data_IF_580719960036
#
_entry.id   IF_580719960036
#
_cell.length_a   1.000
_cell.length_b   1.000
_cell.length_c   1.000
_cell.angle_alpha   90.00
_cell.angle_beta   90.00
_cell.angle_gamma   90.00
#
_symmetry.space_group_name_H-M   'P 1'
#
loop_
_entity.id
_entity.type
_entity.pdbx_description
1 polymer ?
#
# COMPACT_ATOMS: atom_id res chain seq x y z
N UNK A 1 -18.22 47.90 -14.33
CA UNK A 1 -16.69 47.21 -14.57
C UNK A 1 -15.79 46.47 -14.05
N UNK A 2 -16.09 45.25 -14.63
CA UNK A 2 -15.29 43.79 -14.28
C UNK A 2 -13.68 44.24 -14.97
N UNK A 3 -12.83 43.70 -14.41
CA UNK A 3 -11.44 43.61 -14.28
C UNK A 3 -10.99 42.12 -14.51
N UNK A 4 -10.57 41.37 -15.70
CA UNK A 4 -10.18 40.31 -15.32
C UNK A 4 -8.62 40.02 -15.77
N UNK A 5 -8.10 39.26 -15.41
CA UNK A 5 -6.58 38.93 -15.23
C UNK A 5 -6.47 37.79 -16.17
N UNK A 6 -5.58 38.29 -17.26
CA UNK A 6 -4.70 37.43 -18.26
C UNK A 6 -4.41 36.09 -18.35
N UNK A 7 -4.87 35.08 -19.30
CA UNK A 7 -4.30 33.66 -19.23
C UNK A 7 -3.01 33.62 -19.10
N UNK A 8 -2.75 32.38 -19.12
CA UNK A 8 -1.91 31.61 -18.43
C UNK A 8 -1.15 30.64 -19.62
N UNK A 9 -0.11 30.22 -20.18
CA UNK A 9 -0.05 29.85 -21.37
C UNK A 9 1.73 29.26 -20.99
N UNK A 10 2.09 28.28 -21.40
CA UNK A 10 3.28 27.25 -21.23
C UNK A 10 3.81 27.18 -19.80
N UNK A 11 4.51 25.41 -19.52
CA UNK A 11 4.97 25.33 -20.47
C UNK A 11 5.10 23.03 -20.26
N UNK A 12 5.40 22.68 -21.46
CA UNK A 12 5.29 21.35 -21.03
C UNK A 12 7.27 21.05 -21.25
N UNK A 13 7.52 20.63 -19.93
CA UNK A 13 8.74 19.73 -19.99
C UNK A 13 8.84 18.41 -19.98
N UNK A 14 9.66 17.44 -21.09
CA UNK A 14 9.76 16.62 -21.60
C UNK A 14 11.50 16.37 -21.04
N UNK A 15 11.91 15.77 -20.78
CA UNK A 15 13.49 15.00 -20.40
C UNK A 15 14.06 14.94 -19.52
N UNK A 16 14.13 13.81 -18.40
CA UNK A 16 15.27 13.60 -17.50
C UNK A 16 16.35 13.10 -18.34
N UNK A 17 17.64 13.53 -18.43
CA UNK A 17 19.01 12.62 -18.52
C UNK A 17 20.06 13.36 -18.98
N UNK A 18 20.75 13.76 -17.07
CA UNK A 18 21.68 12.85 -17.04
C UNK A 18 22.84 13.56 -17.38
N UNK A 19 23.81 13.88 -16.61
CA UNK A 19 25.40 14.74 -17.16
C UNK A 19 26.00 15.60 -15.98
N UNK A 20 26.74 15.04 -15.21
CA UNK A 20 27.18 15.85 -14.15
C UNK A 20 28.55 16.82 -14.93
N UNK A 21 28.97 18.05 -14.18
CA UNK A 21 30.30 18.52 -14.39
C UNK A 21 31.18 17.96 -14.20
N UNK A 22 32.56 18.20 -15.03
CA UNK A 22 33.57 18.13 -15.00
C UNK A 22 34.12 19.30 -15.60
N UNK A 23 34.87 20.29 -15.52
CA UNK A 23 35.59 21.44 -15.43
C UNK A 23 36.91 21.53 -16.72
N UNK A 24 36.28 21.87 -17.56
CA UNK A 24 37.30 22.50 -18.46
C UNK A 24 37.46 23.72 -19.09
N UNK A 25 38.17 24.78 -19.05
CA UNK A 25 38.43 25.64 -19.77
C UNK A 25 38.33 26.05 -21.49
N UNK A 26 37.49 26.54 -22.05
CA UNK A 26 37.21 27.02 -23.34
C UNK A 26 37.63 28.43 -23.39
N UNK A 27 39.12 28.24 -23.88
CA UNK A 27 39.30 29.78 -24.69
C UNK A 27 38.25 30.40 -26.03
N UNK A 28 37.87 31.39 -26.15
CA UNK A 28 37.07 31.23 -27.12
C UNK A 28 38.04 31.90 -28.69
N UNK A 29 37.80 31.55 -29.52
CA UNK A 29 38.36 31.81 -30.41
C UNK A 29 37.23 31.83 -31.63
N UNK A 30 36.73 32.59 -32.42
CA UNK A 30 35.72 33.21 -33.34
C UNK A 30 35.39 33.00 -34.64
N UNK A 31 34.83 32.41 -35.25
CA UNK A 31 34.34 32.78 -37.06
C UNK A 31 33.54 31.89 -37.18
N UNK A 32 32.38 31.49 -37.47
CA UNK A 32 31.33 32.60 -37.91
C UNK A 32 31.71 31.48 -40.03
N UNK A 33 30.16 31.10 -39.89
CA UNK A 33 30.63 30.11 -41.73
C UNK A 33 29.73 29.19 -41.74
N UNK A 34 27.98 29.47 -42.10
CA UNK A 34 27.18 28.78 -42.68
C UNK A 34 27.13 27.35 -43.75
N UNK A 35 25.91 27.04 -42.74
CA UNK A 35 25.53 25.92 -44.52
C UNK A 35 25.89 24.77 -45.26
N UNK A 36 25.55 23.72 -45.31
CA UNK A 36 25.44 22.98 -46.18
C UNK A 36 24.59 21.36 -45.57
N UNK A 37 23.68 21.25 -46.16
CA UNK A 37 22.14 19.71 -46.12
C UNK A 37 23.41 18.63 -46.21
N UNK A 38 22.69 17.43 -45.12
CA UNK A 38 22.98 16.31 -45.63
C UNK A 38 22.16 15.77 -46.33
N UNK A 39 22.86 15.22 -47.19
CA UNK A 39 22.16 14.39 -47.93
C UNK A 39 22.68 12.98 -48.92
N UNK A 40 22.15 11.78 -48.17
CA UNK A 40 23.42 10.77 -48.96
C UNK A 40 22.77 9.11 -48.03
N UNK A 41 21.65 8.30 -47.84
CA UNK A 41 21.91 7.43 -48.16
C UNK A 41 22.99 6.16 -49.00
N UNK A 42 23.39 5.26 -48.27
CA UNK A 42 24.17 4.50 -48.51
C UNK A 42 24.65 3.33 -47.70
N UNK A 43 23.89 2.21 -47.78
CA UNK A 43 24.27 0.67 -47.28
C UNK A 43 25.89 0.54 -47.43
N UNK A 44 26.49 -0.48 -46.95
CA UNK A 44 26.91 -1.61 -47.15
C UNK A 44 27.59 -1.87 -46.20
N UNK A 45 27.57 -3.18 -46.05
CA UNK A 45 28.49 -4.57 -45.14
C UNK A 45 30.18 -4.78 -45.88
N UNK A 46 30.85 -5.36 -44.54
CA UNK A 46 31.56 -5.77 -44.89
C UNK A 46 32.82 -6.07 -44.04
N UNK A 47 33.24 -7.17 -43.61
CA UNK A 47 34.25 -7.10 -42.06
C UNK A 47 35.57 -6.60 -42.86
N UNK A 48 36.49 -6.57 -41.80
CA UNK A 48 38.12 -7.01 -41.76
C UNK A 48 38.56 -6.51 -40.60
N UNK A 49 39.42 -6.75 -39.60
CA UNK A 49 40.66 -7.96 -39.34
C UNK A 49 40.83 -7.99 -38.01
N UNK A 50 41.32 -9.37 -37.74
CA UNK A 50 42.16 -10.39 -37.14
C UNK A 50 43.48 -9.55 -37.28
N UNK A 51 44.09 -9.05 -36.28
CA UNK A 51 45.33 -9.98 -35.14
C UNK A 51 46.04 -8.77 -34.38
N UNK A 52 46.15 -9.13 -33.19
CA UNK A 52 47.63 -10.20 -33.10
C UNK A 52 47.58 -9.74 -31.40
N UNK A 53 48.11 -11.07 -30.77
CA UNK A 53 48.94 -11.70 -29.36
C UNK A 53 50.31 -10.74 -29.11
N UNK A 54 50.08 -10.95 -27.70
CA UNK A 54 51.67 -10.78 -26.80
C UNK A 54 51.26 -11.49 -25.25
N UNK A 55 51.74 -12.69 -25.63
CA UNK A 55 51.40 -13.67 -24.04
C UNK A 55 52.49 -13.42 -23.40
N UNK A 56 52.61 -13.10 -21.89
CA UNK A 56 53.77 -13.52 -21.26
C UNK A 56 53.58 -14.46 -19.89
N UNK A 57 53.42 -15.66 -19.84
CA UNK A 57 53.62 -16.20 -18.47
C UNK A 57 54.22 -15.33 -17.52
N UNK A 58 54.26 -16.18 -15.92
CA UNK A 58 53.41 -16.98 -15.10
C UNK A 58 53.71 -17.36 -14.07
N UNK A 59 52.91 -17.24 -12.51
CA UNK A 59 53.45 -17.84 -11.63
C UNK A 59 52.28 -18.50 -10.82
N UNK A 60 52.77 -19.66 -10.66
CA UNK A 60 51.78 -20.57 -9.81
C UNK A 60 51.89 -20.64 -8.21
N UNK A 61 50.85 -20.31 -8.18
CA UNK A 61 50.28 -20.15 -6.31
C UNK A 61 49.17 -20.84 -5.86
N UNK A 62 49.58 -22.42 -6.02
CA UNK A 62 48.35 -23.05 -4.95
C UNK A 62 47.98 -22.60 -3.81
N UNK A 63 46.36 -22.62 -3.64
CA UNK A 63 46.16 -22.32 -2.48
C UNK A 63 44.84 -22.77 -2.43
N UNK A 64 44.08 -24.21 -2.19
CA UNK A 64 43.20 -24.47 -2.25
C UNK A 64 42.54 -24.16 -0.89
N UNK A 65 41.26 -23.20 -1.43
CA UNK A 65 40.20 -23.20 -0.15
C UNK A 65 39.32 -24.01 -0.19
N UNK A 66 38.63 -24.58 1.19
CA UNK A 66 37.68 -25.57 0.06
C UNK A 66 36.05 -25.22 0.18
N UNK A 67 35.63 -25.75 -0.40
CA UNK A 67 34.40 -25.26 -0.99
C UNK A 67 33.41 -25.58 0.23
N UNK A 68 33.03 -24.80 1.09
CA UNK A 68 32.04 -24.98 1.89
C UNK A 68 30.97 -25.60 1.53
N UNK A 69 30.29 -26.40 2.39
CA UNK A 69 28.68 -27.64 1.35
C UNK A 69 27.98 -25.87 2.01
N UNK A 70 26.87 -25.70 1.76
CA UNK A 70 25.82 -24.94 1.18
C UNK A 70 24.99 -25.67 2.46
N UNK A 71 25.04 -25.48 3.72
CA UNK A 71 23.96 -25.34 4.59
C UNK A 71 22.59 -25.55 4.91
N UNK A 72 21.95 -26.89 4.01
CA UNK A 72 20.76 -27.30 4.07
C UNK A 72 20.35 -26.40 5.91
N UNK A 73 19.33 -25.78 6.03
CA UNK A 73 18.37 -25.95 7.36
C UNK A 73 18.17 -27.23 7.44
N UNK A 74 18.35 -27.99 8.44
CA UNK A 74 17.87 -29.15 8.97
C UNK A 74 16.55 -28.76 9.86
N UNK A 75 15.64 -29.01 9.58
CA UNK A 75 14.27 -28.90 10.20
C UNK A 75 14.01 -29.94 11.15
N UNK A 76 15.11 -30.49 12.01
CA UNK A 76 14.92 -30.71 13.02
C UNK A 76 13.81 -30.98 13.67
N UNK A 77 13.03 -32.25 13.38
CA UNK A 77 11.92 -32.82 14.50
C UNK A 77 11.93 -32.32 15.66
N UNK A 78 11.04 -31.52 16.72
CA UNK A 78 10.69 -31.82 18.12
C UNK A 78 9.76 -30.36 17.57
N UNK A 79 8.55 -30.35 17.65
CA UNK A 79 7.40 -29.75 17.83
C UNK A 79 6.21 -30.97 18.57
N UNK A 80 6.68 -31.74 19.34
CA UNK A 80 5.69 -32.77 20.10
C UNK A 80 5.88 -32.52 21.69
N UNK A 81 5.21 -31.80 21.97
CA UNK A 81 5.37 -31.41 23.48
C UNK A 81 4.12 -30.59 24.16
N UNK A 82 2.90 -30.82 24.67
CA UNK A 82 2.07 -30.10 24.91
C UNK A 82 2.44 -29.20 25.57
N UNK A 83 1.72 -27.84 25.63
CA UNK A 83 1.57 -26.82 26.34
C UNK A 83 0.48 -26.81 27.81
N UNK A 84 1.21 -26.26 28.83
CA UNK A 84 0.59 -26.65 29.81
C UNK A 84 -0.87 -25.64 30.11
N UNK A 85 -2.11 -27.06 30.05
CA UNK A 85 -3.05 -26.74 30.46
C UNK A 85 -3.52 -25.70 31.22
N UNK A 86 -3.96 -24.40 31.09
CA UNK A 86 -4.39 -23.31 31.17
C UNK A 86 -4.93 -22.28 30.32
N UNK A 87 -4.62 -21.90 29.36
CA UNK A 87 -5.25 -20.80 28.06
C UNK A 87 -6.60 -21.37 27.40
N UNK A 88 -7.25 -20.43 27.41
CA UNK A 88 -8.92 -20.73 26.76
C UNK A 88 -8.55 -20.51 25.43
N UNK A 89 -8.87 -21.78 24.75
CA UNK A 89 -9.07 -22.37 23.44
C UNK A 89 -9.15 -20.80 22.52
N UNK A 90 -8.62 -21.27 21.42
CA UNK A 90 -9.39 -20.28 20.46
C UNK A 90 -10.86 -19.63 20.29
N UNK A 91 -11.90 -21.09 20.63
CA UNK A 91 -13.09 -21.07 20.51
C UNK A 91 -13.80 -20.62 21.55
N UNK A 92 -13.28 -21.05 23.16
CA UNK A 92 -13.26 -20.25 24.36
C UNK A 92 -13.40 -18.56 23.84
N UNK A 93 -12.06 -17.95 24.18
CA UNK A 93 -12.06 -16.98 23.51
C UNK A 93 -13.01 -16.32 22.82
N UNK A 94 -13.55 -16.78 21.64
CA UNK A 94 -14.50 -16.38 20.77
C UNK A 94 -16.00 -16.54 20.76
N UNK A 95 -16.23 -17.13 22.00
CA UNK A 95 -17.60 -17.28 22.65
C UNK A 95 -17.55 -16.56 23.55
N UNK A 96 -16.25 -16.18 24.18
CA UNK A 96 -16.83 -15.05 25.53
C UNK A 96 -16.98 -13.71 24.45
N UNK A 97 -16.14 -13.69 23.87
CA UNK A 97 -16.72 -12.50 22.70
C UNK A 97 -17.81 -12.52 22.04
N UNK A 98 -18.88 -13.46 21.65
CA UNK A 98 -19.41 -13.61 21.16
C UNK A 98 -20.92 -13.32 22.32
N UNK A 99 -20.68 -13.45 23.30
CA UNK A 99 -22.01 -13.29 24.97
C UNK A 99 -22.11 -12.16 24.52
N UNK A 100 -22.18 -11.02 23.73
CA UNK A 100 -22.80 -9.93 23.46
C UNK A 100 -23.54 -9.43 22.75
N UNK A 101 -24.38 -9.60 22.60
CA UNK A 101 -25.85 -9.66 21.58
C UNK A 101 -25.23 -9.11 20.01
N UNK A 102 -25.83 -9.70 19.42
CA UNK A 102 -25.73 -9.59 17.91
C UNK A 102 -26.18 -7.75 17.16
N UNK A 103 -26.10 -7.26 18.01
CA UNK A 103 -26.94 -5.57 17.42
C UNK A 103 -25.87 -4.64 17.02
N UNK A 104 -25.63 -4.40 16.09
CA UNK A 104 -24.51 -3.27 15.38
C UNK A 104 -24.83 -2.28 17.03
N UNK A 105 -24.26 -1.66 17.67
CA UNK A 105 -23.82 -0.68 18.60
C UNK A 105 -23.41 0.44 17.66
N UNK A 106 -24.61 1.33 17.98
CA UNK A 106 -24.46 2.81 17.07
C UNK A 106 -22.91 3.61 17.27
N UNK A 107 -22.08 3.20 16.49
CA UNK A 107 -21.17 4.03 16.22
C UNK A 107 -21.44 5.51 17.00
N UNK A 108 -20.39 5.83 18.48
CA UNK A 108 -20.61 7.10 19.03
C UNK A 108 -20.68 8.00 18.00
N UNK A 109 -21.84 8.66 17.89
CA UNK A 109 -21.90 9.94 16.67
C UNK A 109 -21.93 10.91 17.86
N UNK A 110 -20.09 11.64 17.82
CA UNK A 110 -20.07 12.08 17.88
C UNK A 110 -20.46 14.52 17.42
N UNK A 111 -21.41 15.23 18.47
CA UNK A 111 -22.03 16.61 17.29
C UNK A 111 -21.08 16.71 16.38
N UNK A 112 -21.15 17.13 15.00
CA UNK A 112 -20.27 17.65 14.26
C UNK A 112 -19.98 19.25 14.68
N UNK A 113 -18.74 19.32 15.01
CA UNK A 113 -18.34 20.93 15.22
C UNK A 113 -17.41 21.36 14.64
N UNK A 114 -18.01 22.76 13.85
CA UNK A 114 -17.28 23.04 12.70
C UNK A 114 -15.80 23.45 13.21
N UNK A 115 -15.02 22.73 12.74
CA UNK A 115 -13.46 22.49 12.11
C UNK A 115 -12.85 23.87 11.90
N UNK A 116 -12.24 24.78 11.91
CA UNK A 116 -11.84 25.38 10.57
C UNK A 116 -10.54 24.71 10.55
N UNK A 117 -10.16 25.05 9.16
CA UNK A 117 -9.35 24.53 7.90
C UNK A 117 -7.91 25.40 8.36
N UNK A 118 -7.34 25.17 9.16
CA UNK A 118 -5.79 25.39 9.28
C UNK A 118 -5.17 26.08 8.19
N UNK A 119 -4.33 26.90 8.03
CA UNK A 119 -3.78 27.45 6.84
C UNK A 119 -2.16 27.58 7.42
N UNK A 120 -1.33 27.19 6.12
CA UNK A 120 0.10 27.31 6.18
C UNK A 120 0.38 28.31 6.93
N UNK A 121 0.03 29.55 6.97
CA UNK A 121 0.61 30.57 7.68
C UNK A 121 0.74 30.26 9.31
N UNK A 122 -0.41 29.47 9.83
CA UNK A 122 -0.30 29.61 11.15
C UNK A 122 0.47 28.24 11.78
N UNK A 123 0.97 27.35 10.95
CA UNK A 123 2.39 26.36 11.34
C UNK A 123 3.10 27.24 11.01
N UNK A 124 3.58 28.18 10.79
CA UNK A 124 5.57 28.81 10.52
C UNK A 124 5.11 29.77 12.03
N UNK A 125 3.96 30.13 12.40
CA UNK A 125 4.80 31.32 13.53
C UNK A 125 4.99 30.54 14.97
N UNK A 126 4.29 29.50 14.85
CA UNK A 126 4.67 28.48 16.49
C UNK A 126 6.20 27.96 16.24
N UNK A 127 7.14 28.28 15.59
CA UNK A 127 8.41 27.60 15.53
C UNK A 127 9.01 25.96 15.78
N UNK A 128 7.40 25.28 14.61
CA UNK A 128 7.87 23.80 14.33
C UNK A 128 8.76 23.73 13.97
N UNK A 129 9.48 22.98 13.30
CA UNK A 129 10.75 22.66 12.20
C UNK A 129 9.28 21.47 11.56
N UNK A 130 9.72 21.73 9.99
CA UNK A 130 8.36 21.40 9.32
C UNK A 130 7.73 20.13 9.25
N UNK A 131 6.60 20.15 10.17
CA UNK A 131 5.47 19.40 9.58
C UNK A 131 4.95 17.99 10.19
N UNK A 132 3.83 18.99 11.31
CA UNK A 132 2.89 17.65 11.51
C UNK A 132 2.06 18.15 12.54
N UNK A 133 0.78 18.20 12.67
CA UNK A 133 0.01 17.93 13.92
C UNK A 133 -1.19 17.47 13.55
N UNK A 134 -1.31 15.96 14.70
CA UNK A 134 -2.31 14.96 14.36
C UNK A 134 -3.90 15.17 14.51
N UNK A 135 -3.81 16.64 14.94
CA UNK A 135 -5.54 16.74 15.23
C UNK A 135 -5.60 17.05 13.43
N UNK A 136 -5.39 16.97 12.33
CA UNK A 136 -5.48 16.91 11.27
C UNK A 136 -5.91 15.73 10.90
N UNK A 137 -5.57 14.32 11.26
CA UNK A 137 -6.29 13.75 10.76
C UNK A 137 -7.47 13.34 10.95
N UNK A 138 -8.51 13.44 9.96
CA UNK A 138 -9.66 12.97 9.64
C UNK A 138 -10.54 11.66 9.84
N UNK A 139 -11.01 11.44 10.99
CA UNK A 139 -11.04 10.31 11.79
C UNK A 139 -12.35 9.76 11.12
N UNK A 140 -12.95 9.02 11.31
CA UNK A 140 -14.56 8.67 10.77
C UNK A 140 -14.65 8.31 11.90
N UNK A 141 -14.06 7.11 12.74
CA UNK A 141 -14.67 6.34 13.77
C UNK A 141 -13.18 5.57 14.62
N UNK A 142 -13.49 4.89 15.56
CA UNK A 142 -12.71 3.61 16.05
C UNK A 142 -13.38 2.55 16.48
N UNK A 143 -13.24 1.74 15.95
CA UNK A 143 -14.03 0.31 16.27
C UNK A 143 -13.20 -0.58 17.46
N UNK A 144 -14.38 -0.89 17.77
CA UNK A 144 -13.84 -2.10 18.81
C UNK A 144 -12.92 -3.24 18.46
N UNK A 145 -12.59 -3.41 19.45
CA UNK A 145 -11.44 -4.32 19.04
C UNK A 145 -11.36 -5.95 18.77
N UNK A 146 -11.03 -6.11 17.33
CA UNK A 146 -11.42 -7.63 17.18
C UNK A 146 -10.35 -8.20 16.39
N UNK A 147 -10.36 -9.27 15.73
CA UNK A 147 -9.51 -9.70 15.58
C UNK A 147 -9.31 -10.19 13.88
N UNK A 148 -10.37 -9.99 13.09
CA UNK A 148 -10.33 -9.68 11.61
C UNK A 148 -9.65 -8.79 10.88
N UNK A 149 -8.62 -7.95 11.90
CA UNK A 149 -8.62 -6.94 11.14
C UNK A 149 -6.93 -6.83 10.85
N UNK A 150 -6.67 -7.91 11.95
CA UNK A 150 -4.95 -8.56 11.79
C UNK A 150 -5.32 -9.54 12.56
N UNK A 151 -4.76 -10.88 11.41
CA UNK A 151 -4.33 -11.83 12.05
C UNK A 151 -4.26 -12.47 13.25
N UNK A 152 -4.43 -12.66 14.18
CA UNK A 152 -3.46 -13.16 15.34
C UNK A 152 -3.46 -11.90 16.38
N UNK A 153 -4.31 -10.92 16.08
CA UNK A 153 -3.83 -10.10 17.23
C UNK A 153 -5.30 -9.16 17.24
N UNK A 154 -5.70 -8.97 18.57
CA UNK A 154 -6.92 -7.99 19.08
C UNK A 154 -6.90 -6.66 18.80
N UNK A 155 -6.93 -6.52 17.81
CA UNK A 155 -6.89 -4.78 16.88
C UNK A 155 -8.31 -3.65 16.85
N UNK A 156 -7.76 -2.71 17.62
CA UNK A 156 -8.80 -1.65 17.10
C UNK A 156 -8.39 -0.79 15.67
N UNK A 157 -9.39 -0.69 15.44
CA UNK A 157 -8.99 0.17 13.67
C UNK A 157 -9.42 1.49 13.74
N UNK A 158 -8.15 2.56 13.35
CA UNK A 158 -8.78 4.20 12.85
C UNK A 158 -9.30 3.88 11.55
N UNK A 159 -10.37 3.89 11.34
CA UNK A 159 -11.25 4.60 10.20
C UNK A 159 -11.33 5.97 9.86
N UNK A 160 -10.20 6.06 8.39
CA UNK A 160 -9.84 7.65 8.15
C UNK A 160 -10.60 7.64 6.79
N UNK A 161 -11.12 8.82 6.98
CA UNK A 161 -11.46 9.45 5.88
C UNK A 161 -11.23 9.89 4.87
N UNK A 162 -11.85 9.74 3.36
CA UNK A 162 -11.54 10.02 2.00
C UNK A 162 -10.62 8.80 1.38
N UNK A 163 -11.23 8.69 -0.24
CA UNK A 163 -10.33 7.55 -0.47
C UNK A 163 -10.47 8.09 -2.15
N UNK A 164 -9.46 7.92 -2.41
CA UNK A 164 -9.27 8.78 -4.52
C UNK A 164 -10.03 7.47 -4.94
N UNK A 165 -10.30 6.45 -4.64
CA UNK A 165 -10.62 5.50 -5.58
C UNK A 165 -12.29 5.41 -5.70
N UNK A 166 -13.12 4.74 -6.31
CA UNK A 166 -14.52 4.53 -6.85
C UNK A 166 -14.85 2.93 -7.05
N UNK A 167 -14.43 2.31 -6.20
CA UNK A 167 -14.19 0.58 -6.18
C UNK A 167 -15.35 0.44 -6.28
N UNK A 168 -16.15 -0.64 -7.28
CA UNK A 168 -17.14 -1.09 -7.76
C UNK A 168 -18.07 -1.76 -6.64
N UNK A 169 -17.35 -2.85 -6.27
CA UNK A 169 -17.35 -3.27 -4.67
C UNK A 169 -17.25 -2.56 -3.56
N UNK A 170 -16.96 -1.27 -3.28
CA UNK A 170 -16.33 -0.77 -2.08
C UNK A 170 -17.66 -0.85 -0.93
N UNK A 171 -17.31 -1.26 0.34
CA UNK A 171 -17.89 -1.59 1.39
C UNK A 171 -17.73 -0.73 2.45
N UNK A 172 -17.36 0.24 1.87
CA UNK A 172 -16.84 1.78 2.47
C UNK A 172 -17.28 3.02 1.71
N UNK A 173 -18.11 2.90 1.26
CA UNK A 173 -19.36 3.76 0.48
C UNK A 173 -19.19 4.93 1.16
N UNK A 174 -19.55 5.57 2.28
CA UNK A 174 -19.49 6.63 3.16
C UNK A 174 -17.98 7.73 3.27
N UNK A 175 -17.02 6.29 3.97
CA UNK A 175 -15.55 6.73 3.83
C UNK A 175 -14.80 7.76 2.76
N UNK A 176 -15.46 7.50 1.18
CA UNK A 176 -15.08 8.45 0.26
C UNK A 176 -14.64 9.51 0.08
N UNK A 177 -15.83 10.06 0.39
CA UNK A 177 -15.63 11.94 -0.03
C UNK A 177 -15.09 12.37 1.48
N UNK A 178 -13.80 12.89 1.01
CA UNK A 178 -12.31 13.19 1.61
C UNK A 178 -13.23 14.35 2.39
N UNK A 179 -14.10 15.38 1.79
CA UNK A 179 -14.68 16.58 2.11
C UNK A 179 -15.59 16.72 3.34
N UNK A 180 -16.03 15.32 3.51
CA UNK A 180 -16.88 15.35 4.79
C UNK A 180 -16.19 15.43 6.20
N UNK A 181 -14.59 15.43 6.05
CA UNK A 181 -14.13 15.86 7.22
C UNK A 181 -13.89 14.32 8.17
N UNK A 182 -13.38 14.53 9.36
CA UNK A 182 -13.56 13.12 10.19
C UNK A 182 -14.68 13.60 11.69
N UNK A 183 -15.12 13.07 11.91
CA UNK A 183 -15.81 12.73 13.19
C UNK A 183 -15.83 13.14 13.91
N UNK A 184 -14.59 12.26 14.49
CA UNK A 184 -13.23 11.22 15.90
C UNK A 184 -12.48 12.65 15.87
N UNK A 185 -12.16 13.09 17.18
CA UNK A 185 -10.87 14.08 17.23
C UNK A 185 -9.84 12.69 17.82
N UNK A 186 -8.90 13.34 17.11
CA UNK A 186 -7.67 12.44 17.71
C UNK A 186 -6.77 12.06 19.06
N UNK A 187 -7.51 13.51 19.76
CA UNK A 187 -7.28 13.55 21.16
C UNK A 187 -8.34 12.42 22.05
N UNK A 188 -9.51 12.21 21.15
CA UNK A 188 -10.52 11.02 21.79
C UNK A 188 -9.91 9.51 21.57
N UNK A 189 -9.42 9.48 20.22
CA UNK A 189 -9.11 8.15 19.94
C UNK A 189 -7.30 8.24 20.92
N UNK A 190 -6.70 8.68 21.23
CA UNK A 190 -5.77 8.77 22.29
C UNK A 190 -6.50 7.61 23.71
N UNK A 191 -7.59 9.03 24.10
CA UNK A 191 -7.86 8.46 25.15
C UNK A 191 -8.58 7.25 25.01
N UNK A 192 -9.18 6.83 24.22
CA UNK A 192 -9.63 5.57 23.88
C UNK A 192 -8.73 4.29 24.06
N UNK A 193 -7.87 4.25 23.46
CA UNK A 193 -6.65 3.41 23.00
C UNK A 193 -5.64 3.80 24.55
N UNK A 194 -5.71 4.38 25.22
CA UNK A 194 -4.60 4.88 26.82
C UNK A 194 -5.87 4.21 27.86
N UNK A 195 -6.98 4.16 27.80
CA UNK A 195 -8.02 3.50 28.44
C UNK A 195 -8.08 1.87 28.03
N UNK A 196 -7.52 1.30 27.25
CA UNK A 196 -7.91 -0.13 26.43
C UNK A 196 -6.52 -0.70 26.09
N UNK A 197 -5.32 -0.50 26.95
CA UNK A 197 -3.95 -0.65 26.50
C UNK A 197 -3.34 -1.81 27.06
N UNK A 198 -4.46 -2.48 28.00
CA UNK A 198 -4.06 -3.85 29.09
C UNK A 198 -5.05 -4.71 28.20
N UNK A 199 -5.77 -4.68 27.07
CA UNK A 199 -6.94 -5.34 26.49
C UNK A 199 -6.80 -5.26 24.87
N UNK A 200 -5.97 -4.70 24.63
CA UNK A 200 -5.73 -4.49 23.17
C UNK A 200 -4.20 -4.62 22.81
N UNK A 201 -4.31 -5.71 21.49
CA UNK A 201 -2.44 -5.68 20.95
C UNK A 201 -2.25 -4.91 20.41
N UNK A 202 -3.10 -4.32 19.27
CA UNK A 202 -2.56 -3.53 17.98
C UNK A 202 -3.76 -2.29 17.79
N UNK A 203 -3.28 -1.50 17.25
CA UNK A 203 -4.17 -0.09 16.33
C UNK A 203 -3.83 -0.74 14.83
N UNK A 204 -4.58 -0.93 14.03
CA UNK A 204 -4.72 -0.90 12.33
C UNK A 204 -5.63 0.42 11.81
N UNK A 205 -5.03 1.47 11.49
CA UNK A 205 -5.03 2.53 10.50
C UNK A 205 -5.76 1.82 9.06
N UNK A 206 -6.96 2.07 8.86
CA UNK A 206 -7.43 1.85 8.10
C UNK A 206 -8.70 2.52 7.32
N UNK A 207 -9.87 1.95 6.44
CA UNK A 207 -11.11 3.23 6.04
C UNK A 207 -11.11 3.34 4.93
N UNK A 208 -11.52 4.48 3.95
CA UNK A 208 -11.09 5.09 3.06
C UNK A 208 -9.59 4.90 2.35
N UNK A 209 -8.47 5.84 2.27
CA UNK A 209 -7.59 5.44 2.10
C UNK A 209 -6.35 6.27 2.76
N UNK A 210 -5.62 5.27 4.00
CA UNK A 210 -4.86 5.69 5.21
C UNK A 210 -3.55 6.64 4.64
N UNK A 211 -3.22 6.04 3.26
CA UNK A 211 -2.18 7.34 3.20
C UNK A 211 -2.66 8.21 2.12
N UNK A 212 -3.66 8.96 2.00
CA UNK A 212 -3.87 9.94 1.52
C UNK A 212 -3.90 11.17 2.40
N UNK A 213 -3.68 10.65 3.97
CA UNK A 213 -3.75 11.64 5.41
C UNK A 213 -1.88 12.14 5.44
N UNK A 214 -1.60 13.16 4.88
CA UNK A 214 -0.43 13.14 5.26
C UNK A 214 0.25 13.66 6.86
N UNK A 215 -0.97 13.20 7.50
CA UNK A 215 -0.89 12.72 9.19
C UNK A 215 -0.33 11.34 9.56
N UNK A 216 -0.58 10.35 8.54
CA UNK A 216 -0.83 8.97 9.05
C UNK A 216 1.09 8.55 9.88
N UNK A 217 1.54 8.93 9.66
CA UNK A 217 2.89 8.36 9.87
C UNK A 217 3.02 8.83 11.52
N UNK A 218 2.96 9.78 12.00
CA UNK A 218 3.09 10.82 13.00
C UNK A 218 1.86 10.01 14.03
N UNK A 219 0.68 9.80 13.78
CA UNK A 219 -0.31 9.23 14.50
C UNK A 219 -0.02 7.60 14.70
N UNK A 220 0.56 6.86 13.52
CA UNK A 220 1.11 5.90 13.72
C UNK A 220 2.60 5.82 14.53
N UNK A 221 3.00 6.62 14.88
CA UNK A 221 4.21 6.87 15.62
C UNK A 221 4.25 6.54 17.50
N UNK A 222 3.20 8.11 17.33
CA UNK A 222 2.70 8.24 18.50
C UNK A 222 1.58 6.66 19.40
N UNK A 223 0.65 6.36 18.48
CA UNK A 223 0.23 4.57 19.07
C UNK A 223 1.19 3.90 19.17
N UNK A 224 2.42 3.62 18.46
CA UNK A 224 3.71 2.77 18.63
C UNK A 224 4.34 3.34 20.06
N UNK A 225 4.63 4.22 20.23
CA UNK A 225 5.13 4.93 21.64
C UNK A 225 4.29 4.76 22.66
N UNK A 226 2.81 4.08 22.40
CA UNK A 226 2.12 3.83 23.42
C UNK A 226 2.15 2.30 23.65
N UNK A 227 2.80 2.08 23.27
CA UNK A 227 2.98 0.52 23.63
C UNK A 227 2.31 -0.30 22.25
N UNK A 228 1.78 0.01 21.54
CA UNK A 228 0.99 -1.11 21.05
C UNK A 228 1.93 -1.60 19.09
N UNK A 229 1.93 -2.53 18.98
CA UNK A 229 1.78 -2.99 17.33
C UNK A 229 0.55 -2.04 16.64
N UNK A 230 1.04 -1.79 15.96
CA UNK A 230 0.79 -0.72 14.34
C UNK A 230 0.79 -1.65 13.29
N UNK A 231 -0.33 -1.38 13.03
CA UNK A 231 -0.83 -2.35 11.45
C UNK A 231 -1.64 -1.11 10.76
N UNK A 232 -1.28 -1.18 9.21
CA UNK A 232 -1.87 -0.71 8.50
C UNK A 232 -2.41 -1.41 7.19
N UNK A 233 -4.02 -1.26 6.81
CA UNK A 233 -4.50 -1.62 5.57
C UNK A 233 -4.65 -0.35 4.57
N UNK A 234 -3.33 -0.89 3.48
CA UNK A 234 -3.96 0.75 2.51
C UNK A 234 -4.00 -0.55 1.15
N UNK A 235 -4.85 0.89 0.00
CA UNK A 235 -5.29 0.41 -1.43
C UNK A 235 -3.65 0.12 -2.34
N UNK A 236 -3.11 1.38 -1.92
CA UNK A 236 -2.09 1.96 -2.05
C UNK A 236 -2.15 3.11 -3.01
N UNK A 237 -3.26 3.91 -3.18
CA UNK A 237 -2.91 5.10 -4.00
C UNK A 237 -2.08 6.42 -3.77
N UNK A 238 -1.20 5.87 -2.77
CA UNK A 238 -0.35 6.97 -2.43
C UNK A 238 1.55 6.76 -2.19
N UNK A 239 1.88 5.82 -3.16
CA UNK A 239 2.93 5.28 -2.83
C UNK A 239 4.30 5.89 -1.89
N UNK A 240 4.29 7.22 -2.12
CA UNK A 240 5.31 8.07 -1.53
C UNK A 240 4.85 8.57 -0.09
N UNK A 241 4.14 8.47 0.20
CA UNK A 241 3.53 8.53 2.20
C UNK A 241 3.55 7.33 1.85
N UNK A 242 3.20 5.88 1.42
CA UNK A 242 3.23 4.74 2.11
C UNK A 242 4.70 4.64 2.71
N UNK A 243 5.65 4.51 2.02
CA UNK A 243 7.07 4.27 2.66
C UNK A 243 7.16 4.77 3.77
N UNK A 244 6.47 6.55 4.37
CA UNK A 244 7.05 7.03 5.12
C UNK A 244 6.13 6.50 6.63
N UNK A 245 4.63 5.98 6.10
CA UNK A 245 4.25 5.09 7.32
C UNK A 245 4.35 3.97 7.62
N UNK A 246 5.32 2.99 6.53
CA UNK A 246 6.05 1.50 6.69
C UNK A 246 6.83 1.63 7.94
N UNK A 247 7.71 3.32 8.45
CA UNK A 247 8.61 3.18 9.09
C UNK A 247 8.22 3.34 10.32
N UNK A 248 7.10 3.14 10.65
CA UNK A 248 6.19 2.94 12.07
C UNK A 248 5.06 1.66 12.15
N UNK A 249 5.16 0.72 11.02
CA UNK A 249 4.44 -0.51 10.70
C UNK A 249 4.69 -1.59 10.84
N UNK A 250 4.08 -2.56 11.92
CA UNK A 250 4.55 -3.76 12.40
C UNK A 250 4.22 -5.02 11.50
N UNK A 251 2.86 -4.31 10.37
CA UNK A 251 2.27 -5.18 9.69
C UNK A 251 1.26 -4.54 8.65
N UNK A 252 1.42 -4.85 7.15
CA UNK A 252 0.85 -4.10 6.51
C UNK A 252 -0.36 -5.41 5.32
N UNK A 253 -1.34 -4.37 5.28
CA UNK A 253 -2.18 -4.93 4.36
C UNK A 253 -2.13 -4.42 3.11
N UNK A 254 -2.02 -5.17 2.11
CA UNK A 254 -2.03 -4.43 0.90
C UNK A 254 -3.05 -4.84 -0.10
N UNK A 255 -4.23 -4.44 -0.49
CA UNK A 255 -5.48 -4.47 -1.55
C UNK A 255 -5.00 -4.50 -2.80
N UNK A 256 -4.42 -5.65 -3.61
CA UNK A 256 -4.13 -4.99 -4.96
C UNK A 256 -5.54 -5.83 -6.04
N UNK A 257 -6.15 -5.08 -6.56
CA UNK A 257 -7.49 -5.39 -6.66
C UNK A 257 -7.66 -5.91 -8.89
N UNK A 258 -6.44 -6.14 -8.97
CA UNK A 258 -6.52 -6.62 -10.46
C UNK A 258 -5.14 -6.39 -10.76
N UNK A 259 -5.24 -7.25 -12.07
CA UNK A 259 -4.22 -6.77 -13.06
C UNK A 259 -3.80 -5.28 -13.19
N UNK A 260 -2.52 -4.93 -13.15
CA UNK A 260 -2.21 -3.34 -13.59
C UNK A 260 -3.39 -2.28 -14.85
N UNK A 261 -3.30 -3.54 -15.78
CA UNK A 261 -4.35 -2.80 -16.79
C UNK A 261 -6.14 -2.92 -16.51
N UNK A 262 -6.12 -4.23 -15.88
CA UNK A 262 -7.87 -4.25 -15.09
C UNK A 262 -8.41 -3.47 -13.90
N UNK A 263 -7.45 -3.06 -13.80
CA UNK A 263 -7.73 -2.26 -12.05
C UNK A 263 -8.43 -0.56 -12.27
N UNK A 264 -8.77 -0.06 -14.09
CA UNK A 264 -9.39 0.99 -13.99
C UNK A 264 -11.06 0.40 -14.11
N UNK A 265 -11.17 -1.18 -14.21
CA UNK A 265 -12.33 -1.25 -14.32
C UNK A 265 -13.45 -1.57 -12.82
N UNK A 266 -11.99 -1.86 -12.08
CA UNK A 266 -12.85 -2.02 -10.72
C UNK A 266 -12.31 -0.48 -9.84
N UNK A 267 -11.50 0.23 -10.01
CA UNK A 267 -11.37 1.43 -8.80
C UNK A 267 -11.82 2.39 -9.73
N UNK A 268 -12.72 2.38 -11.18
CA UNK A 268 -13.50 3.55 -12.01
C UNK A 268 -12.77 4.97 -12.06
N UNK A 269 -10.84 5.14 -12.22
CA UNK A 269 -10.09 5.72 -11.48
C UNK A 269 -8.63 5.30 -12.42
N UNK A 270 -8.27 6.23 -13.67
CA UNK A 270 -7.40 5.81 -14.11
C UNK A 270 -5.92 5.92 -13.41
N UNK A 271 -4.76 5.56 -13.67
CA UNK A 271 -3.83 5.30 -13.40
C UNK A 271 -3.37 4.34 -11.92
N UNK A 272 -4.70 4.05 -11.55
CA UNK A 272 -4.67 3.21 -10.01
C UNK A 272 -3.92 2.30 -10.25
N UNK A 273 -4.24 1.46 -11.16
CA UNK A 273 -3.22 0.10 -11.18
C UNK A 273 -1.83 0.59 -11.04
N UNK A 274 -1.16 1.24 -11.82
CA UNK A 274 0.80 1.79 -11.78
C UNK A 274 1.08 1.91 -10.46
N UNK A 275 -0.11 2.95 -9.02
CA UNK A 275 -0.26 3.54 -8.48
C UNK A 275 0.06 2.28 -7.09
N UNK A 276 -0.99 1.11 -7.52
CA UNK A 276 -1.49 0.20 -6.80
C UNK A 276 0.05 -0.87 -6.58
N UNK A 277 0.43 -1.22 -7.91
CA UNK A 277 1.59 -2.11 -8.23
C UNK A 277 3.10 -1.48 -7.69
N UNK A 278 3.06 -0.07 -8.15
CA UNK A 278 4.22 0.55 -7.19
C UNK A 278 4.10 0.37 -5.54
N UNK A 279 3.03 0.55 -5.16
CA UNK A 279 3.02 0.41 -3.92
C UNK A 279 3.20 -0.87 -3.01
N UNK A 280 3.07 -2.56 -4.21
CA UNK A 280 3.40 -3.56 -3.84
C UNK A 280 4.83 -3.73 -3.93
N UNK A 281 5.35 -3.25 -4.96
CA UNK A 281 7.42 -2.62 -4.73
C UNK A 281 7.70 -2.57 -3.51
N UNK A 282 7.08 -1.15 -3.14
CA UNK A 282 7.45 -0.90 -2.12
C UNK A 282 7.09 -1.50 -0.80
N UNK A 283 6.25 -2.33 -0.51
CA UNK A 283 5.51 -3.38 0.76
C UNK A 283 6.90 -4.40 0.58
N UNK A 284 7.12 -4.99 -0.54
CA UNK A 284 7.71 -5.92 -0.59
C UNK A 284 9.45 -5.86 -0.58
N UNK A 285 9.93 -4.45 -0.34
CA UNK A 285 11.26 -4.10 -0.13
C UNK A 285 11.58 -3.36 0.84
N UNK A 286 10.15 -3.16 1.81
CA UNK A 286 10.06 -2.45 3.06
C UNK A 286 10.78 -3.27 4.29
N UNK A 287 10.92 -4.67 3.89
CA UNK A 287 11.01 -5.63 5.14
C UNK A 287 9.84 -5.41 5.88
N UNK A 288 9.18 -4.90 6.38
CA UNK A 288 7.82 -4.85 6.89
C UNK A 288 6.92 -6.39 6.32
N UNK A 289 6.82 -7.06 7.76
CA UNK A 289 5.90 -8.03 7.86
C UNK A 289 4.58 -8.15 6.94
N UNK A 290 3.67 -8.33 5.47
CA UNK A 290 2.80 -8.19 5.37
C UNK A 290 1.76 -9.45 4.45
N UNK A 291 0.77 -8.85 3.89
CA UNK A 291 0.10 -9.53 3.67
C UNK A 291 -1.03 -9.10 2.21
N UNK A 292 -0.76 -9.50 1.15
CA UNK A 292 -1.34 -9.05 -0.41
C UNK A 292 -2.69 -9.49 0.35
N UNK A 293 -3.67 -9.01 -0.56
CA UNK A 293 -5.11 -9.37 -0.31
C UNK A 293 -5.97 -8.94 -2.07
N UNK A 294 -6.72 -9.98 -2.46
CA UNK A 294 -6.89 -9.60 -3.74
C UNK A 294 -8.70 -10.28 -3.07
N UNK A 295 -9.89 -8.81 -3.13
CA UNK A 295 -11.04 -9.12 -3.44
C UNK A 295 -11.67 -9.84 -4.43
N UNK A 296 -12.70 -11.14 -4.73
CA UNK A 296 -13.20 -10.97 -5.69
C UNK A 296 -14.41 -10.49 -5.60
N UNK A 297 -14.76 -10.16 -7.25
CA UNK A 297 -16.02 -9.38 -7.17
C UNK A 297 -16.70 -9.97 -8.40
N UNK A 298 -17.91 -10.96 -8.79
CA UNK A 298 -18.59 -11.45 -9.68
C UNK A 298 -19.39 -10.73 -10.74
N UNK A 299 -19.01 -9.70 -10.05
CA UNK A 299 -19.87 -8.73 -11.30
C UNK A 299 -18.83 -8.00 -12.05
N UNK A 300 -17.79 -7.97 -11.69
CA UNK A 300 -16.66 -7.25 -12.75
C UNK A 300 -15.69 -8.31 -13.08
N UNK A 301 -14.92 -9.37 -11.73
CA UNK A 301 -13.74 -10.00 -12.81
C UNK A 301 -14.62 -11.28 -12.84
N UNK A 302 -13.69 -11.37 -14.03
CA UNK A 302 -13.67 -13.02 -14.79
C UNK A 302 -12.54 -13.78 -14.10
N UNK A 303 -13.05 -15.26 -14.33
CA UNK A 303 -11.84 -16.19 -14.31
C UNK A 303 -10.66 -15.85 -14.13
N UNK A 304 -10.29 -15.60 -15.01
CA UNK A 304 -9.23 -15.03 -16.07
C UNK A 304 -8.27 -13.50 -15.22
N UNK A 305 -9.21 -12.91 -15.04
CA UNK A 305 -9.08 -11.67 -13.96
C UNK A 305 -8.17 -11.89 -13.07
N UNK A 306 -8.85 -13.03 -12.31
CA UNK A 306 -8.30 -13.52 -11.05
C UNK A 306 -7.33 -14.18 -11.16
N UNK A 307 -7.14 -15.11 -12.02
CA UNK A 307 -5.53 -16.20 -12.26
C UNK A 307 -5.03 -15.37 -12.57
N UNK A 308 -4.81 -14.26 -14.07
CA UNK A 308 -3.81 -13.46 -13.95
C UNK A 308 -3.09 -12.11 -12.59
N UNK A 309 -4.19 -11.63 -11.93
CA UNK A 309 -3.76 -11.04 -10.75
C UNK A 309 -3.07 -11.72 -10.01
N UNK A 310 -3.24 -12.96 -9.46
CA UNK A 310 -2.48 -14.38 -8.75
C UNK A 310 -1.30 -14.32 -9.38
N UNK A 311 -1.26 -14.36 -10.41
CA UNK A 311 -0.03 -15.13 -11.00
C UNK A 311 0.92 -13.80 -11.41
N UNK A 312 0.39 -12.36 -11.34
CA UNK A 312 1.02 -11.32 -11.26
C UNK A 312 1.78 -10.76 -9.89
N UNK A 313 0.92 -10.87 -8.86
CA UNK A 313 1.18 -11.02 -7.28
C UNK A 313 2.15 -11.99 -6.74
N UNK A 314 1.77 -12.98 -7.26
CA UNK A 314 3.04 -14.23 -7.09
C UNK A 314 4.39 -14.39 -8.03
N UNK A 315 4.66 -13.62 -8.74
CA UNK A 315 5.48 -13.47 -9.85
C UNK A 315 6.47 -11.78 -8.93
N UNK A 316 5.87 -11.09 -8.70
CA UNK A 316 6.53 -9.78 -8.16
C UNK A 316 6.60 -10.21 -6.70
N UNK A 317 6.48 -10.86 -5.39
CA UNK A 317 6.40 -10.99 -4.42
C UNK A 317 6.93 -12.26 -3.84
N UNK A 318 6.48 -13.61 -4.93
CA UNK A 318 7.13 -14.96 -4.57
C UNK A 318 5.93 -15.35 -3.62
N UNK A 319 4.92 -14.47 -3.02
CA UNK A 319 3.73 -14.93 -1.97
C UNK A 319 2.39 -14.98 -3.30
N UNK A 320 1.36 -15.91 -2.71
CA UNK A 320 0.03 -16.27 -2.70
C UNK A 320 -0.56 -14.75 -1.73
N UNK A 321 -1.34 -14.02 -2.57
CA UNK A 321 -2.81 -13.06 -2.20
C UNK A 321 -3.90 -14.05 -1.19
N UNK A 322 -4.06 -13.24 0.06
CA UNK A 322 -5.37 -14.16 0.09
C UNK A 322 -6.54 -13.80 -0.52
N UNK A 323 -7.71 -14.85 -0.97
CA UNK A 323 -8.91 -14.54 -1.70
C UNK A 323 -9.60 -13.66 -0.82
N UNK A 324 -10.24 -12.88 -0.72
CA UNK A 324 -11.67 -12.32 -0.04
C UNK A 324 -12.57 -12.23 -0.69
N UNK A 325 -13.77 -12.49 -0.16
CA UNK A 325 -15.49 -12.14 -0.62
C UNK A 325 -15.97 -11.02 -0.53
N UNK A 326 -17.08 -10.75 -1.42
CA UNK A 326 -17.04 -9.70 -1.47
C UNK A 326 -18.59 -9.27 -0.69
N UNK A 327 -19.08 -8.48 -0.03
CA UNK A 327 -20.27 -8.50 0.98
C UNK A 327 -20.78 -7.51 0.28
N UNK A 328 -22.26 -7.88 -0.03
CA UNK A 328 -23.07 -6.70 -0.31
C UNK A 328 -23.76 -5.61 0.77
N UNK A 329 -23.48 -6.00 2.41
CA UNK A 329 -24.03 -5.03 3.47
C UNK A 329 -22.73 -3.80 3.36
N UNK A 330 -23.24 -2.99 3.33
CA UNK A 330 -22.23 -1.72 3.47
C UNK A 330 -21.79 -0.90 1.98
N UNK A 331 -22.09 -1.93 0.58
CA UNK A 331 -21.70 -1.52 -0.65
C UNK A 331 -22.96 0.38 -1.05
N UNK A 332 -23.05 -0.15 -2.35
CA UNK A 332 -23.59 0.92 -3.04
C UNK A 332 -25.14 0.40 -3.21
N UNK A 333 -26.19 0.64 -3.53
CA UNK A 333 -27.77 -0.06 -3.41
C UNK A 333 -27.63 -0.62 -5.00
N UNK A 334 -26.92 0.35 -5.65
CA UNK A 334 -26.96 -0.63 -7.32
C UNK A 334 -25.95 -1.86 -7.18
N UNK A 335 -24.91 -1.79 -6.13
CA UNK A 335 -23.79 -2.88 -6.71
C UNK A 335 -24.73 -4.05 -5.90
N UNK A 336 -24.83 -3.72 -4.98
CA UNK A 336 -26.00 -4.59 -4.17
C UNK A 336 -26.80 -5.69 -5.17
N UNK A 337 -27.63 -4.59 -5.88
CA UNK A 337 -28.33 -5.41 -6.77
C UNK A 337 -28.12 -6.11 -7.97
N UNK A 338 -26.90 -5.54 -8.37
CA UNK A 338 -26.26 -6.36 -9.69
C UNK A 338 -25.57 -7.48 -8.76
N UNK A 339 -24.70 -7.83 -7.59
CA UNK A 339 -24.23 -8.84 -7.06
C UNK A 339 -25.17 -9.50 -7.03
N UNK A 340 -25.84 -9.31 -6.19
CA UNK A 340 -27.69 -10.33 -5.99
C UNK A 340 -27.09 -11.39 -5.01
N UNK A 341 -27.41 -12.48 -5.33
CA UNK A 341 -26.34 -13.96 -4.53
C UNK A 341 -25.25 -14.57 -5.20
N UNK A 342 -24.80 -13.39 -6.17
CA UNK A 342 -23.27 -14.27 -6.61
C UNK A 342 -22.33 -13.85 -5.82
N UNK A 343 -21.51 -14.89 -5.41
CA UNK A 343 -20.40 -15.42 -4.33
C UNK A 343 -19.01 -15.57 -5.00
N UNK A 344 -18.03 -15.87 -4.78
CA UNK A 344 -16.33 -15.91 -5.09
C UNK A 344 -16.80 -17.45 -5.94
N UNK A 345 -17.44 -18.29 -5.41
CA UNK A 345 -17.64 -19.60 -6.15
C UNK A 345 -18.26 -19.45 -7.76
N UNK A 346 -19.06 -18.48 -8.12
CA UNK A 346 -19.33 -18.57 -9.09
C UNK A 346 -18.23 -17.45 -10.19
N UNK A 347 -17.07 -17.46 -9.72
CA UNK A 347 -16.01 -16.75 -10.74
C UNK A 347 -14.62 -17.73 -10.47
N UNK A 348 -14.75 -18.48 -9.33
CA UNK A 348 -13.61 -19.82 -9.37
C UNK A 348 -14.19 -20.98 -9.50
N UNK A 349 -13.95 -22.18 -9.86
CA UNK A 349 -13.71 -23.36 -9.64
C UNK A 349 -13.28 -23.84 -8.53
N UNK A 350 -14.06 -25.08 -7.49
CA UNK A 350 -13.48 -25.21 -6.61
C UNK A 350 -11.83 -25.84 -6.77
N UNK A 351 -11.47 -26.18 -7.69
CA UNK A 351 -9.93 -26.52 -8.06
C UNK A 351 -9.05 -25.17 -8.45
N UNK A 352 -9.75 -24.59 -8.66
CA UNK A 352 -8.51 -23.26 -8.96
C UNK A 352 -7.66 -22.87 -7.46
N UNK A 353 -7.01 -22.14 -7.77
CA UNK A 353 -6.07 -21.98 -7.02
C UNK A 353 -6.40 -22.46 -5.36
N UNK A 354 -6.51 -23.90 -5.25
CA UNK A 354 -6.59 -24.63 -3.72
C UNK A 354 -6.27 -24.28 -2.81
N UNK A 355 -4.37 -23.94 -2.77
CA UNK A 355 -3.86 -23.34 -1.94
C UNK A 355 -3.91 -22.25 -1.46
N UNK A 356 -4.94 -21.16 -2.09
CA UNK A 356 -4.85 -20.22 -1.34
C UNK A 356 -5.90 -19.83 -0.42
N UNK A 357 -5.62 -19.29 0.86
CA UNK A 357 -6.65 -19.10 1.66
C UNK A 357 -7.53 -18.00 1.30
N UNK A 358 -8.61 -18.34 1.94
CA UNK A 358 -9.99 -17.60 1.42
C UNK A 358 -10.56 -17.11 2.67
N UNK A 359 -10.83 -15.87 2.25
CA UNK A 359 -11.09 -15.04 4.18
C UNK A 359 -12.54 -13.94 3.70
#
# INVERSE_FOLDING_TARGET
MALDPLQVTDITDDACCGGGHGDGSCRADGRGGRGGECKGEGRDQGACCEEDAAASNAEDHSDALPLRPLHRPVFTEGWSAPLPSGELTFEEVCLKARGGDEQREPAFQVPHADRPRASAADAARQGFGEGFDPRYLAIAALSAPNVADWPGHLASTVLLQGCPWRCTYCFNTDLQDSRKGGAVEWESVERELRARRDSTDAVVFSGGEPTRQGALADAMRIVKEMGYKVGLQTAGAFPGRLELALQHCDWVALDIKATPDGYTAITRTGMAGRRAYAALDIVRDSGVPFEVRLTVDPVTHSRQDILDTVAEIERRTGRAPVLQEVRSAGTSATYAAELADRCLADVLEPGDLPELVRR
#
